data_IF_654773032283
#
_entry.id   IF_654773032283
#
_cell.length_a   1.000
_cell.length_b   1.000
_cell.length_c   1.000
_cell.angle_alpha   90.00
_cell.angle_beta   90.00
_cell.angle_gamma   90.00
#
_symmetry.space_group_name_H-M   'P 1'
#
loop_
_entity.id
_entity.type
_entity.pdbx_description
1 polymer ?
#
# COMPACT_ATOMS: atom_id res chain seq x y z
N UNK A 1 -26.54 -54.10 59.55
CA UNK A 1 -25.25 -53.87 59.84
C UNK A 1 -24.50 -53.63 58.21
N UNK A 2 -24.31 -52.54 57.52
CA UNK A 2 -23.81 -53.09 55.85
C UNK A 2 -21.87 -52.41 56.37
N UNK A 3 -21.08 -53.95 56.65
CA UNK A 3 -19.67 -53.53 56.43
C UNK A 3 -19.12 -53.06 55.27
N UNK A 4 -18.72 -52.24 54.91
CA UNK A 4 -17.62 -51.39 53.90
C UNK A 4 -16.36 -51.35 53.86
N UNK A 5 -15.76 -52.55 53.62
CA UNK A 5 -14.49 -53.27 53.00
C UNK A 5 -13.70 -52.29 52.46
N UNK A 6 -12.99 -51.35 53.02
CA UNK A 6 -11.89 -50.52 52.38
C UNK A 6 -10.41 -51.72 51.73
N UNK A 7 -10.60 -51.93 50.50
CA UNK A 7 -9.53 -52.63 49.94
C UNK A 7 -8.07 -51.46 50.37
N UNK A 8 -7.21 -52.21 50.79
CA UNK A 8 -6.01 -51.31 51.01
C UNK A 8 -5.34 -50.72 49.82
N UNK A 9 -5.22 -49.39 50.08
CA UNK A 9 -4.47 -48.93 49.22
C UNK A 9 -2.81 -48.64 49.37
N UNK A 10 -2.53 -48.97 48.67
CA UNK A 10 -0.55 -49.18 48.39
C UNK A 10 -0.16 -48.28 48.04
N UNK A 11 0.44 -46.96 48.98
CA UNK A 11 1.48 -45.94 48.72
C UNK A 11 2.34 -46.14 47.69
N UNK A 12 2.84 -47.18 47.40
CA UNK A 12 4.12 -47.68 46.66
C UNK A 12 3.96 -47.77 44.67
N UNK A 13 2.83 -47.26 44.53
CA UNK A 13 2.34 -47.33 43.21
C UNK A 13 2.28 -46.19 42.39
N UNK A 14 3.12 -45.53 42.95
CA UNK A 14 3.51 -43.90 42.59
C UNK A 14 4.62 -43.73 41.76
N UNK A 15 5.02 -44.73 40.96
CA UNK A 15 6.81 -44.29 40.95
C UNK A 15 7.33 -45.07 39.34
N UNK A 16 6.52 -45.74 38.74
CA UNK A 16 7.06 -45.67 37.25
C UNK A 16 6.27 -44.50 36.01
N UNK A 17 6.60 -43.79 35.96
CA UNK A 17 6.46 -42.91 34.63
C UNK A 17 7.53 -43.51 33.53
N UNK A 18 6.43 -44.15 32.79
CA UNK A 18 6.64 -45.04 31.75
C UNK A 18 7.07 -43.58 30.59
N UNK A 19 8.41 -43.99 30.59
CA UNK A 19 9.35 -42.70 29.32
C UNK A 19 7.82 -43.36 28.22
N UNK A 20 7.72 -42.31 27.60
CA UNK A 20 6.90 -42.59 26.37
C UNK A 20 7.87 -42.51 24.93
N UNK A 21 7.83 -43.83 24.34
CA UNK A 21 8.99 -43.91 23.73
C UNK A 21 9.09 -42.79 22.86
N UNK A 22 10.10 -41.69 22.59
CA UNK A 22 10.13 -41.06 21.55
C UNK A 22 10.82 -41.81 20.11
N UNK A 23 9.16 -41.11 19.88
CA UNK A 23 9.05 -41.94 18.20
C UNK A 23 10.35 -41.23 17.53
N UNK A 24 11.52 -42.08 17.33
CA UNK A 24 13.02 -41.47 16.42
C UNK A 24 12.16 -41.27 15.23
N UNK A 25 12.03 -40.29 14.71
CA UNK A 25 11.42 -39.59 13.74
C UNK A 25 12.88 -40.19 12.68
N UNK A 26 12.48 -41.04 11.85
CA UNK A 26 13.01 -41.79 10.74
C UNK A 26 13.71 -40.09 9.83
N UNK A 27 15.30 -40.18 9.81
CA UNK A 27 16.06 -39.61 9.13
C UNK A 27 15.57 -38.68 7.72
N UNK A 28 15.39 -37.69 7.34
CA UNK A 28 14.99 -37.20 5.83
C UNK A 28 15.91 -37.43 4.66
N UNK A 29 15.58 -38.00 3.72
CA UNK A 29 17.16 -38.29 3.18
C UNK A 29 16.58 -36.90 2.07
N UNK A 30 18.24 -36.32 1.63
CA UNK A 30 18.61 -35.32 1.15
C UNK A 30 17.93 -35.27 -0.17
N UNK A 31 17.13 -34.47 -0.73
CA UNK A 31 16.31 -34.50 -2.28
C UNK A 31 17.63 -34.33 -3.15
N UNK A 32 17.70 -35.17 -4.11
CA UNK A 32 18.73 -35.23 -5.17
C UNK A 32 20.05 -34.56 -5.12
N UNK A 33 21.09 -34.34 -5.65
CA UNK A 33 22.36 -33.76 -5.98
C UNK A 33 22.23 -32.20 -4.86
N UNK A 34 23.39 -31.79 -4.31
CA UNK A 34 23.37 -30.18 -3.38
C UNK A 34 22.79 -29.07 -5.25
N UNK A 35 23.49 -29.09 -5.86
CA UNK A 35 22.82 -28.46 -6.99
C UNK A 35 21.51 -28.45 -7.64
N UNK A 36 21.07 -29.84 -7.46
CA UNK A 36 19.54 -30.04 -7.74
C UNK A 36 18.74 -29.59 -6.58
N UNK A 37 18.90 -29.35 -5.22
CA UNK A 37 18.71 -28.92 -4.49
C UNK A 37 18.80 -27.22 -4.48
N UNK A 38 19.62 -26.60 -4.40
CA UNK A 38 19.95 -25.25 -4.96
C UNK A 38 18.78 -24.62 -5.35
N UNK A 39 18.52 -25.29 -6.64
CA UNK A 39 17.87 -24.44 -8.00
C UNK A 39 16.36 -24.56 -7.73
N UNK A 40 15.89 -26.02 -7.13
CA UNK A 40 14.73 -25.98 -6.63
C UNK A 40 14.43 -24.99 -5.86
N UNK A 41 15.04 -24.72 -4.94
CA UNK A 41 14.84 -23.78 -3.29
C UNK A 41 14.45 -22.50 -4.03
N UNK A 42 16.13 -22.05 -5.21
CA UNK A 42 15.63 -20.23 -6.51
C UNK A 42 14.22 -20.85 -6.75
N UNK A 43 13.93 -21.80 -7.51
CA UNK A 43 12.88 -22.13 -7.99
C UNK A 43 11.11 -21.73 -7.50
N UNK A 44 11.56 -22.25 -6.33
CA UNK A 44 10.28 -22.43 -5.41
C UNK A 44 10.21 -20.95 -4.68
N UNK A 45 11.24 -20.06 -4.34
CA UNK A 45 11.68 -18.54 -3.68
C UNK A 45 11.42 -18.08 -5.14
N UNK A 46 11.59 -17.61 -5.54
CA UNK A 46 11.27 -17.08 -7.32
C UNK A 46 10.02 -17.07 -7.22
N UNK A 47 9.11 -18.15 -7.44
CA UNK A 47 7.82 -18.34 -7.87
C UNK A 47 6.67 -17.49 -6.48
N UNK A 48 7.21 -18.00 -5.24
CA UNK A 48 6.57 -17.33 -4.22
C UNK A 48 7.21 -15.61 -4.35
N UNK A 49 7.47 -15.22 -5.19
CA UNK A 49 8.27 -13.77 -4.82
C UNK A 49 7.12 -13.45 -5.92
N UNK A 50 7.43 -13.96 -7.46
CA UNK A 50 6.05 -13.16 -8.11
C UNK A 50 4.58 -13.56 -7.73
N UNK A 51 4.42 -14.53 -6.70
CA UNK A 51 3.37 -14.23 -6.51
C UNK A 51 3.08 -13.14 -5.56
N UNK A 52 3.88 -13.30 -4.38
CA UNK A 52 3.81 -11.67 -3.42
C UNK A 52 3.86 -11.04 -4.06
N UNK A 53 4.97 -10.22 -5.17
CA UNK A 53 4.80 -9.19 -5.99
C UNK A 53 3.65 -8.81 -6.61
N UNK A 54 2.79 -9.95 -7.56
CA UNK A 54 1.92 -9.63 -8.07
C UNK A 54 0.33 -9.18 -7.15
N UNK A 55 0.49 -10.10 -5.81
CA UNK A 55 -0.46 -9.68 -4.81
C UNK A 55 -0.30 -8.34 -4.10
N UNK A 56 0.88 -8.31 -3.60
CA UNK A 56 1.03 -7.26 -2.53
C UNK A 56 1.63 -5.87 -3.16
N UNK A 57 2.11 -6.24 -4.06
CA UNK A 57 2.69 -4.81 -5.12
C UNK A 57 3.44 -3.96 -4.28
N UNK A 58 4.98 -4.65 -3.66
CA UNK A 58 5.67 -3.83 -3.12
C UNK A 58 6.27 -2.74 -3.84
N UNK A 59 6.85 -1.62 -3.55
CA UNK A 59 7.77 -1.21 -4.06
C UNK A 59 9.20 -1.73 -4.26
N UNK A 60 9.77 -1.55 -5.11
CA UNK A 60 10.96 -1.81 -5.28
C UNK A 60 12.33 -0.87 -4.91
N UNK A 61 11.83 -0.22 -4.16
CA UNK A 61 12.81 0.77 -3.88
C UNK A 61 13.28 0.79 -2.18
N UNK A 62 14.81 1.32 -2.07
CA UNK A 62 15.04 1.27 -0.38
C UNK A 62 14.76 1.97 0.40
N UNK A 63 13.93 3.06 -0.26
CA UNK A 63 12.97 4.26 0.85
C UNK A 63 11.90 3.76 1.48
N UNK A 64 11.55 2.53 0.87
CA UNK A 64 9.84 1.52 0.84
C UNK A 64 10.28 0.51 1.87
N UNK A 65 9.44 0.39 3.19
CA UNK A 65 9.52 -0.36 4.04
C UNK A 65 9.13 -1.38 3.59
N UNK A 66 8.27 -1.84 2.50
CA UNK A 66 8.00 -2.85 1.83
C UNK A 66 8.84 -3.74 1.43
N UNK A 67 9.93 -2.53 0.93
CA UNK A 67 10.48 -3.84 0.44
C UNK A 67 11.78 -4.44 1.54
N UNK A 68 12.41 -4.26 2.65
CA UNK A 68 12.55 -5.10 3.20
C UNK A 68 12.00 -5.65 3.80
N UNK A 69 10.38 -6.06 3.92
CA UNK A 69 9.69 -7.15 3.91
C UNK A 69 9.19 -8.12 3.10
N UNK A 70 9.78 -7.52 1.71
CA UNK A 70 9.99 -8.42 0.35
C UNK A 70 10.71 -9.41 0.65
N UNK A 71 12.06 -8.95 0.75
CA UNK A 71 13.77 -9.37 0.92
C UNK A 71 13.81 -10.32 1.71
N UNK A 72 13.36 -9.95 3.49
CA UNK A 72 13.28 -10.89 4.10
C UNK A 72 12.11 -12.25 4.30
N UNK A 73 10.96 -12.27 3.59
CA UNK A 73 10.04 -12.93 3.09
C UNK A 73 10.93 -13.80 1.87
N UNK A 74 11.91 -13.34 0.89
CA UNK A 74 12.47 -14.29 0.36
C UNK A 74 13.83 -14.94 0.68
N UNK A 75 14.44 -14.38 1.66
CA UNK A 75 15.05 -15.11 2.28
C UNK A 75 14.28 -16.07 3.49
N UNK A 76 13.91 -15.80 3.74
CA UNK A 76 12.57 -16.69 4.36
C UNK A 76 12.64 -18.05 4.26
N UNK A 77 11.73 -17.55 2.71
CA UNK A 77 11.34 -18.75 1.89
C UNK A 77 12.81 -20.02 1.25
N UNK A 78 13.20 -19.06 0.72
CA UNK A 78 14.85 -19.56 0.52
C UNK A 78 15.01 -20.62 1.93
N UNK A 79 15.38 -20.14 2.95
CA UNK A 79 15.68 -20.90 4.12
C UNK A 79 15.00 -22.04 4.96
N UNK A 80 13.79 -21.96 4.45
CA UNK A 80 12.59 -22.45 4.98
C UNK A 80 12.45 -23.89 3.51
N UNK A 81 12.84 -23.52 2.16
CA UNK A 81 13.03 -25.09 1.72
C UNK A 81 14.24 -25.18 1.61
N UNK A 82 15.66 -24.64 2.05
CA UNK A 82 16.91 -25.40 2.27
C UNK A 82 16.78 -26.79 3.41
N UNK A 83 16.19 -26.02 4.61
CA UNK A 83 15.79 -27.05 5.63
C UNK A 83 14.97 -28.34 5.43
N UNK A 84 13.90 -28.20 3.84
CA UNK A 84 12.81 -29.08 3.85
C UNK A 84 13.74 -30.02 2.88
N UNK A 85 14.41 -29.17 1.93
CA UNK A 85 15.41 -30.02 0.72
C UNK A 85 16.67 -30.46 1.02
N UNK A 86 17.13 -30.34 2.40
CA UNK A 86 18.34 -31.01 2.67
C UNK A 86 18.47 -31.94 4.02
N UNK A 87 16.90 -32.11 3.97
CA UNK A 87 16.62 -33.40 5.16
C UNK A 87 17.39 -33.07 6.58
N UNK A 88 17.18 -31.56 6.86
CA UNK A 88 18.35 -31.15 8.31
C UNK A 88 17.42 -31.76 9.37
N UNK A 89 17.99 -32.22 10.32
CA UNK A 89 17.44 -32.75 11.35
C UNK A 89 18.47 -32.18 12.55
N UNK A 90 18.84 -31.15 12.40
CA UNK A 90 20.02 -30.86 13.75
C UNK A 90 19.70 -30.83 15.07
N UNK A 91 20.08 -30.95 15.81
CA UNK A 91 19.53 -30.72 17.41
C UNK A 91 20.59 -29.96 18.17
N UNK A 92 20.42 -28.32 18.49
CA UNK A 92 21.06 -27.70 19.24
C UNK A 92 22.22 -26.46 18.33
N UNK A 93 22.45 -25.74 19.10
CA UNK A 93 22.70 -24.28 18.05
C UNK A 93 24.17 -24.95 17.35
N UNK A 94 24.85 -25.58 17.56
CA UNK A 94 26.22 -26.03 16.40
C UNK A 94 25.76 -26.70 15.21
N UNK A 95 24.50 -27.38 15.43
CA UNK A 95 24.54 -27.91 13.83
C UNK A 95 22.92 -26.82 13.66
N UNK A 96 22.46 -25.85 14.15
CA UNK A 96 21.98 -24.64 13.35
C UNK A 96 23.01 -24.04 12.24
N UNK A 97 24.19 -23.21 13.00
CA UNK A 97 24.97 -22.86 12.94
C UNK A 97 26.00 -23.45 11.91
N UNK A 98 25.69 -24.68 11.69
CA UNK A 98 26.41 -25.53 10.56
C UNK A 98 25.86 -25.46 9.25
N UNK A 99 24.42 -25.55 9.72
CA UNK A 99 23.67 -25.68 8.20
C UNK A 99 23.31 -24.38 7.85
N UNK A 100 23.35 -23.21 8.31
CA UNK A 100 23.02 -21.57 7.91
C UNK A 100 24.74 -21.50 7.03
N UNK A 101 25.76 -21.91 8.06
CA UNK A 101 26.97 -21.66 6.97
C UNK A 101 27.22 -22.50 5.53
N UNK A 102 26.50 -23.35 5.37
CA UNK A 102 26.76 -24.16 4.55
C UNK A 102 25.45 -24.24 3.30
N UNK A 103 24.40 -23.69 4.01
CA UNK A 103 23.01 -23.58 2.67
C UNK A 103 22.48 -22.27 2.70
N UNK A 104 22.31 -21.24 3.87
CA UNK A 104 22.28 -20.18 4.02
C UNK A 104 23.01 -18.70 3.80
N UNK A 105 24.11 -18.94 3.85
CA UNK A 105 25.32 -18.17 3.62
C UNK A 105 24.76 -16.90 3.08
N UNK A 106 24.16 -16.76 1.74
CA UNK A 106 23.91 -15.99 1.44
C UNK A 106 22.31 -14.99 1.99
N UNK A 107 21.61 -15.83 2.45
CA UNK A 107 20.46 -15.17 2.76
C UNK A 107 20.59 -14.45 3.98
N UNK A 108 21.57 -15.32 4.65
CA UNK A 108 21.89 -14.56 6.10
C UNK A 108 23.22 -13.48 6.17
N UNK A 109 23.71 -13.26 5.02
CA UNK A 109 24.59 -11.87 5.20
C UNK A 109 23.09 -10.97 4.33
N UNK A 110 22.52 -11.25 3.44
CA UNK A 110 21.25 -10.29 3.16
C UNK A 110 20.71 -9.80 4.15
N UNK A 111 20.02 -10.55 4.85
CA UNK A 111 19.06 -10.10 6.02
C UNK A 111 20.10 -9.24 7.02
N UNK A 112 21.54 -9.54 7.41
CA UNK A 112 22.10 -8.99 8.28
C UNK A 112 22.50 -7.33 7.66
N UNK A 113 22.72 -7.38 6.16
CA UNK A 113 23.09 -6.52 5.45
C UNK A 113 21.15 -5.16 5.53
N UNK A 114 20.51 -5.88 5.44
CA UNK A 114 19.32 -5.47 5.25
C UNK A 114 18.81 -4.78 6.80
N UNK A 115 19.31 -5.02 8.24
CA UNK A 115 18.88 -4.78 9.36
C UNK A 115 19.86 -3.77 9.43
N UNK A 116 20.98 -3.98 8.71
CA UNK A 116 22.09 -2.29 8.98
C UNK A 116 21.55 -1.40 8.31
N UNK A 117 21.00 -1.84 7.30
CA UNK A 117 20.44 -0.63 6.51
C UNK A 117 19.56 0.21 6.65
N UNK A 118 18.32 -1.07 7.24
CA UNK A 118 17.27 -0.03 8.41
C UNK A 118 17.89 0.74 9.30
N UNK A 119 19.01 0.39 10.40
CA UNK A 119 19.22 1.11 11.81
C UNK A 119 20.17 2.26 11.11
N UNK A 120 21.30 2.00 10.22
CA UNK A 120 21.77 3.20 9.99
C UNK A 120 20.71 4.46 9.19
N UNK A 121 19.69 3.87 7.99
CA UNK A 121 18.89 4.67 7.66
C UNK A 121 17.62 5.47 8.86
N UNK A 122 16.98 4.61 9.55
CA UNK A 122 16.36 4.72 10.86
C UNK A 122 17.05 6.24 11.58
N UNK A 123 18.46 5.95 11.68
CA UNK A 123 19.02 6.74 12.64
C UNK A 123 19.82 8.21 11.69
N UNK A 124 20.12 7.91 10.68
CA UNK A 124 19.95 9.26 9.57
C UNK A 124 18.41 10.10 8.98
N UNK A 125 17.82 9.02 9.47
CA UNK A 125 16.59 10.22 9.24
C UNK A 125 15.47 10.72 10.35
N UNK A 126 16.19 10.15 11.64
CA UNK A 126 15.66 10.69 12.95
C UNK A 126 15.63 12.58 13.08
N UNK A 127 14.84 12.90 13.38
CA UNK A 127 14.04 14.17 13.37
C UNK A 127 15.32 14.85 14.29
N UNK A 128 15.31 14.76 15.67
CA UNK A 128 16.83 14.66 16.70
C UNK A 128 17.69 15.30 15.91
N UNK A 129 18.71 13.99 14.95
CA UNK A 129 19.38 14.12 14.50
C UNK A 129 20.07 15.51 13.16
N UNK A 130 18.57 15.46 12.77
CA UNK A 130 18.24 16.46 11.49
C UNK A 130 17.48 17.10 11.35
N UNK A 131 17.31 18.10 12.44
CA UNK A 131 16.44 18.94 12.69
C UNK A 131 16.33 20.21 11.78
N UNK A 132 17.78 20.88 11.80
CA UNK A 132 17.99 21.59 10.92
C UNK A 132 17.66 21.61 8.82
N UNK A 133 17.42 20.07 8.95
CA UNK A 133 17.06 19.50 7.26
C UNK A 133 15.44 19.54 7.52
N UNK A 134 15.01 19.39 8.49
CA UNK A 134 13.34 18.88 8.58
C UNK A 134 12.60 20.25 8.32
N UNK A 135 13.16 21.11 9.28
CA UNK A 135 12.79 22.93 9.55
C UNK A 135 12.73 23.24 7.82
N UNK A 136 13.77 22.68 7.32
CA UNK A 136 13.53 23.22 5.44
C UNK A 136 13.35 22.77 4.60
N UNK A 137 11.75 21.66 5.01
CA UNK A 137 10.93 20.61 4.31
C UNK A 137 10.02 22.18 3.49
N UNK A 138 9.54 23.02 4.23
CA UNK A 138 8.49 23.84 3.98
C UNK A 138 9.39 24.98 3.76
N UNK A 139 9.60 25.63 2.93
CA UNK A 139 9.93 26.73 2.92
C UNK A 139 9.11 27.93 3.13
N UNK A 140 8.82 28.83 4.16
CA UNK A 140 8.17 29.46 4.29
C UNK A 140 9.05 30.88 3.32
N UNK A 141 7.39 31.35 2.67
CA UNK A 141 7.61 32.80 2.44
C UNK A 141 7.16 33.76 2.75
N UNK A 142 7.03 35.00 2.87
CA UNK A 142 6.33 35.98 3.64
C UNK A 142 5.38 36.69 2.40
N UNK A 143 4.43 36.79 2.23
CA UNK A 143 3.10 36.73 1.00
C UNK A 143 2.56 38.28 1.75
N UNK A 144 1.70 38.81 0.63
CA UNK A 144 0.87 40.22 0.94
C UNK A 144 -0.82 39.48 0.70
N UNK A 145 -1.11 39.45 1.94
CA UNK A 145 -2.81 39.00 1.98
C UNK A 145 -3.27 39.54 0.82
N UNK A 146 -3.67 41.01 0.41
CA UNK A 146 -3.73 41.40 -0.34
C UNK A 146 -4.26 40.98 -2.10
N UNK A 147 -2.74 40.93 -2.09
CA UNK A 147 -2.45 40.46 -3.46
C UNK A 147 -2.03 39.07 -3.68
N UNK A 148 -1.81 38.42 -3.01
CA UNK A 148 -1.92 36.54 -3.23
C UNK A 148 -2.91 35.70 -3.13
N UNK A 149 -4.10 36.65 -1.90
CA UNK A 149 -5.26 35.87 -1.86
C UNK A 149 -6.31 36.42 -2.86
N UNK A 150 -7.09 35.74 -3.68
CA UNK A 150 -8.39 35.65 -4.04
C UNK A 150 -9.38 36.62 -3.65
N UNK A 151 -9.75 37.19 -3.75
CA UNK A 151 -11.48 37.33 -3.39
C UNK A 151 -12.46 36.39 -3.50
N UNK A 152 -13.11 35.37 -2.84
CA UNK A 152 -13.88 34.86 -3.22
C UNK A 152 -15.41 35.42 -3.02
N UNK A 153 -15.68 34.82 -4.11
CA UNK A 153 -17.50 35.58 -3.90
C UNK A 153 -18.42 34.56 -3.28
N UNK A 154 -19.51 34.36 -2.26
CA UNK A 154 -20.13 34.25 -1.45
C UNK A 154 -20.92 33.44 -2.39
N UNK A 155 -21.25 33.33 -3.51
CA UNK A 155 -22.05 32.52 -4.40
C UNK A 155 -20.66 31.32 -5.40
N UNK A 156 -19.47 31.54 -4.53
CA UNK A 156 -18.60 30.67 -5.04
C UNK A 156 -17.70 29.59 -3.67
N UNK A 157 -18.60 29.97 -2.70
CA UNK A 157 -18.41 29.28 -1.40
C UNK A 157 -18.60 28.00 -1.56
N UNK A 158 -17.74 26.98 -1.58
CA UNK A 158 -17.99 25.82 -1.35
C UNK A 158 -18.74 24.82 0.12
N UNK A 159 -20.11 24.59 0.20
CA UNK A 159 -20.87 24.55 1.20
C UNK A 159 -21.06 23.04 1.39
N UNK A 160 -20.55 21.87 0.76
CA UNK A 160 -20.86 21.00 0.57
C UNK A 160 -19.75 19.93 0.97
N UNK A 161 -20.02 19.39 2.49
CA UNK A 161 -18.96 18.50 2.90
C UNK A 161 -19.23 16.76 2.10
N UNK A 162 -18.18 15.88 2.77
CA UNK A 162 -18.23 14.70 1.80
C UNK A 162 -18.71 13.72 2.30
N UNK A 163 -19.74 13.72 3.47
CA UNK A 163 -20.87 12.78 3.97
C UNK A 163 -22.10 13.20 2.72
N UNK A 164 -22.53 14.38 2.98
CA UNK A 164 -23.71 14.99 2.33
C UNK A 164 -23.51 15.06 0.66
N UNK A 165 -22.15 15.27 0.20
CA UNK A 165 -22.02 14.60 -1.41
C UNK A 165 -21.99 13.62 -1.94
N UNK A 166 -21.97 12.53 -0.81
CA UNK A 166 -22.45 10.78 -0.69
C UNK A 166 -23.37 10.48 -0.45
N UNK A 167 -24.22 11.30 -0.13
CA UNK A 167 -25.67 10.97 0.07
C UNK A 167 -26.54 11.41 -1.45
N UNK A 168 -25.82 12.47 -1.76
CA UNK A 168 -26.27 13.20 -2.89
C UNK A 168 -25.97 12.50 -3.97
N UNK A 169 -24.79 12.09 -4.48
CA UNK A 169 -24.24 10.88 -5.66
C UNK A 169 -25.27 9.77 -4.90
N UNK A 170 -25.75 9.68 -4.55
CA UNK A 170 -26.06 7.71 -3.91
C UNK A 170 -27.62 8.09 -4.33
N UNK A 171 -28.54 9.09 -3.67
CA UNK A 171 -29.73 9.38 -4.64
C UNK A 171 -29.93 9.76 -5.85
N UNK A 172 -28.90 9.99 -6.29
CA UNK A 172 -28.65 10.49 -8.27
C UNK A 172 -28.31 9.50 -8.98
N UNK A 173 -27.32 8.37 -8.62
CA UNK A 173 -27.44 6.81 -9.29
C UNK A 173 -28.86 5.92 -8.77
N UNK A 174 -29.14 6.25 -7.53
CA UNK A 174 -30.43 5.31 -7.55
C UNK A 174 -31.71 5.68 -8.04
N UNK A 175 -31.67 7.04 -8.87
CA UNK A 175 -32.56 6.99 -10.31
C UNK A 175 -32.58 6.44 -11.45
N UNK A 176 -31.35 6.19 -11.56
CA UNK A 176 -30.62 5.51 -12.51
C UNK A 176 -30.99 3.70 -12.77
N UNK A 177 -32.18 3.61 -13.30
CA UNK A 177 -32.56 1.84 -13.23
C UNK A 177 -31.42 1.00 -13.65
N UNK A 178 -30.77 1.67 -14.86
CA UNK A 178 -30.27 0.70 -15.47
C UNK A 178 -28.37 0.60 -14.83
N UNK A 179 -28.37 1.48 -13.97
CA UNK A 179 -26.78 1.50 -13.23
C UNK A 179 -26.54 0.89 -12.20
N UNK A 180 -28.14 1.51 -11.59
CA UNK A 180 -28.46 1.18 -9.47
C UNK A 180 -27.48 -0.41 -9.14
N UNK A 181 -28.38 -1.34 -10.08
CA UNK A 181 -28.02 -2.89 -9.98
C UNK A 181 -27.05 -3.32 -10.00
N UNK A 182 -26.04 -2.26 -10.93
CA UNK A 182 -24.52 -3.20 -11.73
C UNK A 182 -23.71 -2.32 -10.57
N UNK A 183 -23.56 -0.90 -9.93
CA UNK A 183 -22.60 -0.33 -9.70
C UNK A 183 -22.98 0.41 -8.39
N UNK A 184 -22.13 0.68 -7.93
CA UNK A 184 -21.84 1.62 -6.97
C UNK A 184 -20.74 2.59 -6.67
N UNK A 185 -21.39 3.81 -6.21
CA UNK A 185 -20.50 4.63 -6.45
C UNK A 185 -19.42 4.59 -5.19
N UNK A 186 -17.89 4.30 -5.38
CA UNK A 186 -16.66 5.04 -4.64
C UNK A 186 -16.70 5.97 -3.23
N UNK A 187 -16.12 5.94 -2.00
CA UNK A 187 -17.12 6.40 -0.83
C UNK A 187 -15.88 7.98 -0.83
N UNK A 188 -14.94 7.95 -1.71
CA UNK A 188 -13.64 9.52 -1.84
C UNK A 188 -14.19 10.08 -2.74
N UNK A 189 -14.60 11.18 -2.55
CA UNK A 189 -15.05 12.22 -3.26
C UNK A 189 -13.71 12.86 -3.28
N UNK A 190 -13.39 13.28 -4.45
CA UNK A 190 -11.98 14.63 -4.40
C UNK A 190 -12.91 15.84 -4.77
N UNK A 191 -12.54 17.05 -4.11
CA UNK A 191 -13.07 18.26 -4.31
C UNK A 191 -11.82 19.01 -5.27
N UNK A 192 -12.34 19.32 -6.25
CA UNK A 192 -11.32 19.96 -7.48
C UNK A 192 -12.11 21.05 -8.12
N UNK A 193 -11.28 22.25 -8.83
CA UNK A 193 -11.80 23.34 -9.46
C UNK A 193 -12.31 22.90 -10.83
N UNK A 194 -13.24 22.57 -10.96
CA UNK A 194 -13.60 22.10 -12.66
C UNK A 194 -14.00 23.28 -13.06
N UNK A 195 -14.12 23.92 -14.39
CA UNK A 195 -14.31 25.10 -14.97
C UNK A 195 -14.95 25.81 -13.80
N UNK A 196 -13.66 26.71 -12.84
CA UNK A 196 -13.42 27.76 -12.18
C UNK A 196 -14.93 27.30 -11.05
N UNK A 197 -15.58 26.34 -10.85
CA UNK A 197 -16.28 26.04 -9.98
C UNK A 197 -16.00 24.92 -8.91
N UNK A 198 -16.24 25.03 -7.66
CA UNK A 198 -15.71 24.23 -6.70
C UNK A 198 -16.50 22.79 -6.91
N UNK A 199 -16.08 21.68 -7.03
CA UNK A 199 -17.22 20.50 -7.36
C UNK A 199 -16.56 19.31 -6.58
N UNK A 200 -17.42 18.25 -6.19
CA UNK A 200 -16.61 16.93 -6.03
C UNK A 200 -17.25 15.92 -6.60
N UNK A 201 -16.03 15.04 -7.27
CA UNK A 201 -15.61 13.76 -8.31
C UNK A 201 -15.31 12.47 -7.83
N UNK A 202 -16.22 11.56 -8.10
CA UNK A 202 -16.09 10.16 -7.82
C UNK A 202 -16.34 9.06 -8.96
N UNK A 203 -15.63 8.12 -8.87
CA UNK A 203 -15.58 7.00 -9.54
C UNK A 203 -17.14 5.96 -9.41
N UNK A 204 -17.53 5.23 -10.11
CA UNK A 204 -18.16 4.56 -10.24
C UNK A 204 -17.24 3.15 -9.41
N UNK A 205 -17.47 1.95 -8.98
CA UNK A 205 -17.40 0.88 -8.47
C UNK A 205 -18.21 -0.53 -9.06
N UNK A 206 -18.02 -2.07 -8.87
CA UNK A 206 -18.72 -2.70 -9.44
C UNK A 206 -19.55 -3.31 -7.70
N UNK A 207 -20.60 -3.33 -7.89
CA UNK A 207 -21.38 -3.90 -6.78
C UNK A 207 -20.62 -5.11 -6.09
N UNK A 208 -20.51 -6.40 -7.12
CA UNK A 208 -19.76 -7.24 -6.77
C UNK A 208 -19.11 -7.82 -8.22
N UNK A 209 -18.21 -9.31 -7.76
CA UNK A 209 -17.77 -10.12 -8.81
C UNK A 209 -18.26 -10.76 -9.70
N UNK A 210 -19.46 -11.09 -9.78
CA UNK A 210 -20.35 -11.02 -10.74
C UNK A 210 -20.89 -10.08 -11.76
N UNK A 211 -21.06 -8.97 -10.85
CA UNK A 211 -20.99 -7.64 -11.98
C UNK A 211 -20.17 -7.07 -13.03
N UNK A 212 -18.74 -7.06 -11.70
CA UNK A 212 -17.72 -6.84 -12.35
C UNK A 212 -17.13 -8.10 -13.96
N UNK A 213 -17.57 -8.94 -13.50
CA UNK A 213 -17.34 -10.11 -14.75
C UNK A 213 -18.32 -9.94 -15.91
N UNK A 214 -19.22 -9.58 -15.58
CA UNK A 214 -20.34 -9.59 -17.16
C UNK A 214 -20.15 -7.87 -17.26
N UNK A 215 -20.05 -6.84 -16.75
CA UNK A 215 -19.25 -5.84 -17.17
C UNK A 215 -17.99 -5.56 -17.47
N UNK A 216 -16.86 -6.03 -17.34
CA UNK A 216 -15.59 -5.87 -17.24
C UNK A 216 -15.49 -5.74 -18.93
N UNK A 217 -16.02 -6.18 -20.21
CA UNK A 217 -15.57 -5.69 -21.24
C UNK A 217 -15.41 -4.22 -21.58
N UNK A 218 -17.09 -3.46 -20.91
CA UNK A 218 -17.43 -2.17 -21.27
C UNK A 218 -16.71 -1.59 -20.17
N UNK A 219 -15.95 -1.51 -18.99
CA UNK A 219 -15.74 -0.83 -17.68
C UNK A 219 -16.74 -0.21 -17.39
N UNK A 220 -16.74 0.71 -16.22
CA UNK A 220 -17.29 1.50 -15.60
C UNK A 220 -18.20 2.96 -16.71
N UNK A 221 -19.44 2.72 -16.68
CA UNK A 221 -19.97 3.55 -17.57
C UNK A 221 -19.88 5.01 -17.16
N UNK A 222 -19.28 5.50 -16.29
CA UNK A 222 -19.71 6.92 -15.68
C UNK A 222 -19.16 7.17 -14.57
N UNK A 223 -18.97 8.37 -14.30
CA UNK A 223 -18.26 8.77 -13.21
C UNK A 223 -19.67 9.96 -12.40
N UNK A 224 -19.67 10.35 -10.87
CA UNK A 224 -20.05 11.59 -10.83
C UNK A 224 -19.52 12.64 -10.19
N UNK A 225 -19.80 14.01 -10.34
CA UNK A 225 -19.54 15.20 -10.53
C UNK A 225 -20.97 16.05 -9.60
N UNK A 226 -20.87 16.74 -8.82
CA UNK A 226 -21.36 17.20 -7.17
C UNK A 226 -21.00 18.59 -7.44
N UNK A 227 -21.88 19.44 -7.89
CA UNK A 227 -21.20 21.01 -7.54
C UNK A 227 -21.48 20.91 -6.02
N UNK A 228 -20.69 21.98 -5.46
CA UNK A 228 -20.79 22.20 -3.76
C UNK A 228 -21.40 23.12 -3.72
N UNK A 229 -21.49 24.11 -4.42
CA UNK A 229 -22.01 25.27 -4.12
C UNK A 229 -23.86 25.19 -4.48
N UNK A 230 -24.43 24.60 -5.71
CA UNK A 230 -25.93 24.31 -6.08
C UNK A 230 -26.16 23.14 -5.28
N UNK A 231 -25.12 22.19 -4.72
CA UNK A 231 -25.72 20.97 -4.91
C UNK A 231 -26.34 19.81 -5.58
N UNK A 232 -26.04 20.73 -6.52
CA UNK A 232 -27.02 19.57 -7.94
C UNK A 232 -25.73 18.19 -8.17
N UNK A 233 -26.41 17.25 -8.35
CA UNK A 233 -25.49 16.08 -8.51
C UNK A 233 -25.31 15.48 -9.87
N UNK A 234 -24.96 15.24 -10.83
CA UNK A 234 -24.73 14.70 -12.02
C UNK A 234 -24.02 13.50 -12.32
N UNK A 235 -24.55 12.17 -13.29
CA UNK A 235 -24.06 11.42 -13.43
C UNK A 235 -23.34 11.69 -14.79
N UNK A 236 -22.45 11.81 -15.01
CA UNK A 236 -21.50 12.18 -16.48
C UNK A 236 -21.32 10.35 -17.26
N UNK A 237 -21.78 10.46 -17.79
CA UNK A 237 -22.25 8.82 -18.76
C UNK A 237 -20.57 9.32 -19.89
N UNK A 238 -19.83 8.24 -19.87
CA UNK A 238 -19.00 7.81 -20.94
C UNK A 238 -19.12 7.33 -22.31
N UNK A 239 -18.55 7.77 -23.43
CA UNK A 239 -18.97 7.03 -24.67
C UNK A 239 -17.88 5.51 -24.16
N UNK A 240 -16.87 5.93 -23.60
CA UNK A 240 -16.03 4.56 -23.50
C UNK A 240 -15.89 4.39 -22.11
N UNK A 241 -16.35 3.26 -21.30
CA UNK A 241 -16.00 3.08 -20.12
C UNK A 241 -14.85 2.95 -19.69
N UNK A 242 -14.72 3.35 -18.21
CA UNK A 242 -13.13 3.27 -17.51
C UNK A 242 -13.40 1.75 -17.32
N UNK A 243 -11.61 1.05 -17.73
CA UNK A 243 -11.04 -0.08 -17.67
C UNK A 243 -9.97 0.33 -16.87
N UNK A 244 -9.06 1.88 -16.31
CA UNK A 244 -8.24 1.40 -15.66
C UNK A 244 -8.66 2.09 -14.33
N UNK A 245 -8.88 1.64 -13.15
CA UNK A 245 -9.72 1.83 -12.08
C UNK A 245 -9.17 0.82 -10.95
N UNK A 246 -9.38 1.71 -9.41
CA UNK A 246 -9.37 0.72 -7.77
C UNK A 246 -10.49 -0.44 -8.02
N UNK A 247 -11.53 -0.29 -8.97
CA UNK A 247 -12.22 -1.35 -8.32
C UNK A 247 -11.96 -2.86 -9.87
N UNK A 248 -11.08 -2.19 -10.67
CA UNK A 248 -10.98 -3.14 -11.55
C UNK A 248 -9.97 -4.23 -11.05
N UNK A 249 -10.18 -5.51 -11.38
CA UNK A 249 -9.38 -6.56 -11.23
C UNK A 249 -8.66 -7.09 -12.29
N UNK A 250 -7.22 -7.71 -11.81
CA UNK A 250 -6.20 -8.22 -12.83
C UNK A 250 -5.26 -7.40 -13.03
N UNK A 251 -5.20 -7.51 -14.75
CA UNK A 251 -3.59 -6.17 -15.26
C UNK A 251 -4.76 -4.39 -15.00
N UNK A 252 -5.95 -4.83 -14.99
CA UNK A 252 -6.61 -3.43 -15.05
C UNK A 252 -6.70 -2.37 -13.44
N UNK A 253 -6.75 -3.76 -12.70
CA UNK A 253 -6.27 -3.23 -11.64
C UNK A 253 -5.04 -1.68 -11.53
N UNK A 254 -6.14 -0.09 -10.87
CA UNK A 254 -5.00 0.65 -11.30
C UNK A 254 -3.44 0.69 -10.68
N UNK A 255 -3.48 -0.05 -9.16
CA UNK A 255 -2.55 -0.57 -8.15
C UNK A 255 -1.67 -1.23 -9.07
N UNK A 256 -1.85 -2.23 -9.47
CA UNK A 256 -1.14 -3.34 -10.14
C UNK A 256 -0.41 -2.79 -11.18
N UNK A 257 -1.51 -2.03 -12.74
CA UNK A 257 -0.72 -1.15 -13.59
C UNK A 257 0.23 -0.10 -13.15
N UNK A 258 0.36 0.10 -12.23
CA UNK A 258 0.91 1.22 -11.81
C UNK A 258 2.67 0.81 -11.02
N UNK A 259 2.54 -0.46 -10.61
CA UNK A 259 3.41 -1.06 -9.72
C UNK A 259 3.97 -1.77 -11.26
N UNK A 260 3.57 -2.23 -12.30
CA UNK A 260 3.82 -2.93 -13.30
C UNK A 260 4.80 -1.97 -14.34
N UNK A 261 4.57 -0.35 -14.62
CA UNK A 261 4.73 0.23 -15.18
C UNK A 261 6.38 1.10 -14.52
N UNK A 262 5.93 1.28 -13.11
CA UNK A 262 6.48 2.09 -12.18
C UNK A 262 6.74 0.98 -11.15
N UNK A 263 7.72 -0.14 -11.08
CA UNK A 263 8.13 -0.71 -10.36
C UNK A 263 9.08 -0.25 -9.00
N UNK A 264 9.73 0.86 -9.11
CA UNK A 264 10.55 1.50 -8.25
C UNK A 264 10.09 2.73 -7.52
N UNK A 265 8.86 3.35 -8.04
CA UNK A 265 8.29 4.45 -7.67
C UNK A 265 7.27 4.12 -6.29
N UNK A 266 7.31 5.14 -4.99
CA UNK A 266 6.21 5.31 -4.13
C UNK A 266 5.65 6.17 -4.54
N UNK A 267 3.82 5.45 -4.23
CA UNK A 267 2.77 6.19 -4.31
C UNK A 267 2.42 6.63 -3.16
N UNK A 268 1.29 7.95 -3.31
CA UNK A 268 0.60 7.84 -2.51
C UNK A 268 -0.90 6.95 -2.55
N UNK A 269 -2.03 7.43 -1.83
CA UNK A 269 -3.13 7.00 -2.54
C UNK A 269 -4.18 7.76 -3.58
N UNK A 270 -4.09 7.01 -4.68
CA UNK A 270 -4.77 7.63 -5.77
C UNK A 270 -6.18 8.49 -6.04
N UNK A 271 -5.97 9.59 -6.69
CA UNK A 271 -7.18 10.30 -6.43
C UNK A 271 -7.93 10.40 -7.87
N UNK A 272 -9.10 10.62 -7.84
CA UNK A 272 -10.10 10.59 -9.32
C UNK A 272 -10.25 11.95 -9.58
N UNK A 273 -9.66 12.45 -10.51
CA UNK A 273 -9.96 13.36 -10.90
C UNK A 273 -10.68 13.81 -12.24
N UNK A 274 -10.95 15.18 -13.02
CA UNK A 274 -11.27 15.41 -14.34
C UNK A 274 -10.32 16.36 -14.93
N UNK A 275 -10.29 16.20 -16.22
CA UNK A 275 -9.71 17.47 -16.52
C UNK A 275 -10.42 18.37 -17.54
N UNK A 276 -10.01 19.14 -18.11
CA UNK A 276 -11.14 20.58 -18.11
C UNK A 276 -11.97 20.03 -19.10
N UNK A 277 -12.09 18.79 -20.02
CA UNK A 277 -12.65 18.67 -20.68
C UNK A 277 -13.60 17.17 -20.53
N UNK A 278 -13.46 17.06 -19.37
CA UNK A 278 -14.04 16.20 -18.55
C UNK A 278 -13.70 14.58 -18.81
N UNK A 279 -12.35 14.30 -19.23
CA UNK A 279 -11.74 12.60 -19.35
C UNK A 279 -11.13 12.47 -17.87
N UNK A 280 -12.06 11.49 -17.23
CA UNK A 280 -11.57 10.47 -16.00
C UNK A 280 -9.73 10.76 -15.99
N UNK A 281 -9.15 10.97 -14.88
CA UNK A 281 -7.80 10.40 -14.78
C UNK A 281 -7.81 10.14 -13.61
N UNK A 282 -6.52 9.02 -13.08
CA UNK A 282 -6.65 8.71 -11.54
C UNK A 282 -4.87 9.84 -11.32
N UNK A 283 -5.12 10.37 -10.27
CA UNK A 283 -3.82 11.12 -9.98
C UNK A 283 -3.22 10.52 -8.71
N UNK A 284 -2.00 10.34 -9.44
CA UNK A 284 -0.94 9.07 -8.46
C UNK A 284 0.03 9.78 -8.18
N UNK A 285 0.25 10.80 -6.65
CA UNK A 285 1.35 11.25 -6.45
C UNK A 285 2.68 10.60 -5.97
N UNK A 286 3.82 10.50 -6.74
CA UNK A 286 4.85 10.34 -6.31
C UNK A 286 5.51 10.97 -5.15
N UNK A 287 5.67 9.72 -4.01
CA UNK A 287 6.37 10.18 -2.72
C UNK A 287 7.58 9.79 -2.94
N UNK A 288 8.79 11.00 -2.25
CA UNK A 288 10.10 10.28 -2.40
C UNK A 288 10.28 11.27 -0.51
N UNK A 289 11.41 10.65 -0.47
CA UNK A 289 11.91 10.70 1.33
C UNK A 289 13.08 11.66 0.71
N UNK A 290 12.81 12.72 1.38
CA UNK A 290 14.14 13.78 1.89
C UNK A 290 15.44 13.50 2.31
N UNK A 291 15.41 13.06 3.71
CA UNK A 291 15.94 13.37 4.65
C UNK A 291 16.26 11.31 5.26
N UNK A 292 17.61 11.34 4.59
CA UNK A 292 18.11 10.34 5.13
C UNK A 292 17.40 9.17 4.42
N UNK A 293 16.77 7.76 4.64
CA UNK A 293 16.66 6.94 3.83
C UNK A 293 15.10 6.58 4.06
N UNK A 294 14.09 7.14 5.35
CA UNK A 294 12.82 7.08 5.81
C UNK A 294 11.92 8.46 6.29
N UNK A 295 13.11 9.47 6.16
CA UNK A 295 12.32 10.59 6.89
C UNK A 295 12.12 11.65 5.34
N UNK A 296 11.43 12.53 6.12
CA UNK A 296 11.31 13.94 5.19
C UNK A 296 10.16 13.77 4.10
N UNK A 297 8.95 12.93 4.35
CA UNK A 297 8.11 12.74 3.08
C UNK A 297 7.69 13.57 2.56
N UNK A 298 8.30 13.74 0.96
CA UNK A 298 7.59 14.76 0.38
C UNK A 298 6.83 14.36 -1.01
N UNK A 299 6.31 15.05 -1.80
CA UNK A 299 5.85 15.05 -3.07
C UNK A 299 6.55 15.41 -4.09
N UNK A 300 6.66 14.66 -5.22
CA UNK A 300 8.21 14.68 -6.56
C UNK A 300 6.89 14.43 -7.82
N UNK A 301 5.76 15.78 -7.92
CA UNK A 301 5.19 15.24 -8.96
C UNK A 301 4.28 14.03 -8.88
N UNK A 302 3.67 13.42 -9.79
CA UNK A 302 2.62 12.44 -9.85
C UNK A 302 2.97 11.78 -11.26
N UNK A 303 2.02 10.87 -11.42
CA UNK A 303 1.63 9.87 -12.59
C UNK A 303 -0.16 9.88 -12.84
N UNK A 304 -0.26 10.41 -13.89
CA UNK A 304 -1.81 10.92 -14.59
C UNK A 304 -1.84 8.82 -15.13
N UNK A 305 -3.03 8.64 -15.02
CA UNK A 305 -3.71 7.68 -15.68
C UNK A 305 -4.84 7.83 -16.01
N UNK A 306 -5.15 7.61 -17.37
CA UNK A 306 -6.44 8.15 -18.19
C UNK A 306 -7.13 6.50 -17.68
N UNK A 307 -8.27 6.95 -16.42
CA UNK A 307 -9.07 5.86 -16.52
C UNK A 307 -9.90 5.12 -17.79
N UNK A 308 -9.69 5.62 -18.94
CA UNK A 308 -10.70 5.00 -19.96
C UNK A 308 -9.37 3.72 -20.27
N UNK A 309 -8.49 4.74 -21.03
CA UNK A 309 -7.16 4.25 -21.74
C UNK A 309 -6.02 2.88 -21.66
N UNK A 310 -5.56 3.46 -19.96
CA UNK A 310 -4.51 3.12 -19.12
C UNK A 310 -3.66 3.66 -19.74
N UNK A 311 -3.23 4.78 -20.61
CA UNK A 311 -2.22 5.42 -20.75
C UNK A 311 -1.84 6.08 -19.46
N UNK A 312 -0.39 6.15 -19.23
CA UNK A 312 0.27 6.78 -18.08
C UNK A 312 1.46 7.58 -18.43
N UNK A 313 1.69 8.51 -17.67
CA UNK A 313 2.64 9.35 -17.98
C UNK A 313 2.98 9.86 -16.20
N UNK A 314 4.10 10.20 -16.16
CA UNK A 314 5.09 10.91 -14.90
C UNK A 314 4.93 12.16 -15.53
N UNK A 315 4.72 13.13 -14.47
CA UNK A 315 4.90 14.53 -14.73
C UNK A 315 5.60 15.06 -13.22
N UNK A 316 6.58 15.93 -13.20
CA UNK A 316 7.42 16.85 -12.05
C UNK A 316 6.40 17.71 -12.01
N UNK A 317 6.07 18.62 -12.67
CA UNK A 317 4.98 19.55 -12.85
C UNK A 317 3.93 19.61 -13.41
N UNK A 318 2.63 18.70 -12.70
CA UNK A 318 1.50 18.52 -13.08
C UNK A 318 0.73 19.66 -14.03
N UNK A 319 -0.10 19.19 -14.97
CA UNK A 319 -1.32 20.03 -15.41
C UNK A 319 -2.22 20.65 -14.49
N UNK A 320 -2.32 21.96 -14.85
CA UNK A 320 -2.76 23.10 -13.89
C UNK A 320 -4.12 22.72 -13.67
N UNK A 321 -5.06 21.59 -13.83
CA UNK A 321 -6.17 21.06 -13.75
C UNK A 321 -6.07 19.80 -12.50
N UNK A 322 -4.93 19.83 -12.60
CA UNK A 322 -4.49 18.94 -11.30
C UNK A 322 -4.88 19.31 -9.82
N UNK A 323 -5.79 18.97 -8.97
CA UNK A 323 -5.87 19.99 -8.07
C UNK A 323 -4.95 19.33 -6.62
N UNK A 324 -5.32 18.37 -6.80
CA UNK A 324 -4.90 17.63 -5.40
C UNK A 324 -3.55 16.27 -5.98
N UNK A 325 -2.66 17.24 -5.74
CA UNK A 325 -0.81 16.41 -5.81
C UNK A 325 -0.69 16.10 -4.26
N UNK A 326 -1.07 16.62 -3.40
CA UNK A 326 -0.57 16.63 -2.09
C UNK A 326 -2.20 16.03 -0.98
N UNK A 327 -1.29 15.08 -0.58
CA UNK A 327 -2.72 14.74 0.22
C UNK A 327 -2.95 15.17 1.87
N UNK A 328 -3.83 15.63 2.16
CA UNK A 328 -3.99 15.96 3.53
C UNK A 328 -3.06 15.28 4.89
N UNK A 329 -2.75 14.03 4.58
CA UNK A 329 -1.45 13.45 5.70
C UNK A 329 -0.09 13.99 5.00
N UNK A 330 -0.23 14.03 4.13
CA UNK A 330 1.78 14.43 3.84
C UNK A 330 1.75 15.96 4.00
N UNK A 331 0.10 16.70 3.99
CA UNK A 331 0.42 18.21 4.51
C UNK A 331 0.96 18.48 5.74
N UNK A 332 0.10 17.37 6.69
CA UNK A 332 -0.20 17.62 8.08
C UNK A 332 1.67 16.81 8.51
N UNK A 333 1.41 16.06 8.09
CA UNK A 333 2.92 15.64 8.17
C UNK A 333 4.33 16.31 7.79
N UNK A 334 4.24 17.00 6.64
CA UNK A 334 5.14 18.48 6.77
C UNK A 334 5.19 19.54 7.53
N UNK A 335 3.89 19.81 7.87
CA UNK A 335 4.08 20.96 8.55
C UNK A 335 3.84 20.80 10.19
N UNK A 336 3.60 19.59 10.68
CA UNK A 336 4.20 18.80 11.99
C UNK A 336 5.92 18.52 12.09
N UNK A 337 6.35 18.22 11.40
CA UNK A 337 7.82 17.79 11.57
C UNK A 337 8.52 18.82 11.36
N UNK A 338 8.13 19.75 10.57
CA UNK A 338 8.66 20.86 10.22
C UNK A 338 9.25 21.56 11.58
N UNK A 339 7.44 22.44 11.71
CA UNK A 339 7.59 22.71 13.31
C UNK A 339 8.02 22.09 14.67
N UNK A 340 7.94 20.94 14.69
CA UNK A 340 8.76 20.75 16.11
C UNK A 340 10.02 20.41 15.93
N UNK A 341 10.73 20.48 14.25
CA UNK A 341 11.89 20.86 13.78
C UNK A 341 12.43 21.72 14.53
N UNK A 342 11.68 23.38 14.18
CA UNK A 342 11.88 24.43 14.09
C UNK A 342 12.13 24.93 15.77
N UNK A 343 11.29 24.09 17.09
CA UNK A 343 11.13 23.96 18.24
C UNK A 343 12.87 23.49 18.44
N UNK A 344 13.08 22.21 17.95
CA UNK A 344 14.41 21.56 18.20
C UNK A 344 15.54 22.52 18.47
N UNK A 345 15.63 23.36 17.32
CA UNK A 345 16.89 24.23 16.62
C UNK A 345 17.19 25.78 17.58
N UNK A 346 15.61 25.72 18.07
CA UNK A 346 14.87 27.58 18.56
C UNK A 346 15.40 28.38 17.85
N UNK A 347 14.28 28.18 16.47
CA UNK A 347 14.14 29.04 15.51
C UNK A 347 12.42 29.94 15.72
N UNK A 348 11.70 30.93 16.94
CA UNK A 348 11.19 31.35 16.90
C UNK A 348 10.51 32.11 15.38
#
# INVERSE_FOLDING_TARGET
PFTFNFGGFNPGDFGQGGERPQRERKPRKPIGTPVTRTLINIAVTALVGLVYFYVELPALNPHAEEFYFFVFLLCAVYCGCAVLTSGFQGTGARGYLGFVKKQCTIPFFVVIAMIAAIAIGSLSSWVVLRAGAYSKLLPLTTGDFVTEVEEIRYDQIPMLDSDSAARLGSRKLGELADMVSQFEILPNYTQINYKGRPVRVTSLAYGDLIKWFTNRSNGLPAYIVIDMVTQEAEVVRLDEGMKYTTAEHFSRNLYRHLRFQYPTMMFDEPVFEIDEEGTPYWVCSRIVKRIGLFGGTDVKGAVLVNAVSGESQYYEDVPTWVDRLYSSDIIICLLYTSDAADDLIGVD
#
